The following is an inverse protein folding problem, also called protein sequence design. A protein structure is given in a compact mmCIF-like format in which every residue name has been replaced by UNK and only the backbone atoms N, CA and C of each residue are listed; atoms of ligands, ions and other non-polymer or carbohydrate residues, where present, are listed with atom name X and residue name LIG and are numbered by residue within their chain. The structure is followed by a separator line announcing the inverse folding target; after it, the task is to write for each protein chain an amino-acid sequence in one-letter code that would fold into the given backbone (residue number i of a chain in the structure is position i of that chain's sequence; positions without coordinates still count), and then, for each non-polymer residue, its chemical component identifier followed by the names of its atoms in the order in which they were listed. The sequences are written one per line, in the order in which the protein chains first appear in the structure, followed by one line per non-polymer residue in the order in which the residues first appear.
data_IF_356057168438
#
_entry.id   IF_356057168438
#
_cell.length_a   1.000
_cell.length_b   1.000
_cell.length_c   1.000
_cell.angle_alpha   90.00
_cell.angle_beta   90.00
_cell.angle_gamma   90.00
#
_symmetry.space_group_name_H-M   'P 1'
#
loop_
_entity.id
_entity.type
_entity.pdbx_description
1 polymer ?
#
# COMPACT_ATOMS: atom_id res chain seq x y z
N UNK A 1 -6.87 23.56 -12.96
CA UNK A 1 -6.91 22.89 -11.68
C UNK A 1 -8.34 22.17 -11.49
N UNK A 2 -8.58 20.73 -11.30
CA UNK A 2 -10.11 20.37 -11.16
C UNK A 2 -10.65 20.47 -9.75
N UNK A 3 -11.35 21.00 -9.10
CA UNK A 3 -12.12 21.49 -7.83
C UNK A 3 -12.28 20.17 -7.01
N UNK A 4 -12.01 20.16 -5.57
CA UNK A 4 -11.99 19.27 -4.52
C UNK A 4 -13.73 18.95 -4.69
N UNK A 5 -14.33 19.62 -4.84
CA UNK A 5 -15.78 19.00 -5.47
C UNK A 5 -16.47 17.79 -6.27
N UNK A 6 -14.98 18.00 -7.10
CA UNK A 6 -15.31 17.19 -9.37
C UNK A 6 -14.27 15.61 -8.58
N UNK A 7 -13.66 16.21 -7.06
CA UNK A 7 -12.77 14.53 -6.82
C UNK A 7 -13.49 14.15 -6.28
N UNK A 8 -14.39 14.70 -4.70
CA UNK A 8 -15.57 13.75 -4.12
C UNK A 8 -16.41 13.48 -4.80
N UNK A 9 -17.10 13.85 -5.93
CA UNK A 9 -17.92 13.44 -6.60
C UNK A 9 -18.04 12.18 -7.60
N UNK A 10 -17.09 11.90 -7.68
CA UNK A 10 -15.83 10.96 -8.49
C UNK A 10 -15.22 9.36 -7.45
N UNK A 11 -15.24 10.40 -6.45
CA UNK A 11 -14.71 9.34 -5.23
C UNK A 11 -16.16 8.03 -5.04
N UNK A 12 -16.92 9.18 -4.98
CA UNK A 12 -18.28 8.96 -4.42
C UNK A 12 -19.07 7.80 -5.11
N UNK A 13 -18.32 7.69 -6.44
CA UNK A 13 -18.96 6.62 -7.40
C UNK A 13 -18.43 5.45 -7.45
N UNK A 14 -16.88 5.14 -6.96
CA UNK A 14 -16.54 3.98 -6.63
C UNK A 14 -17.30 3.73 -5.39
N UNK A 15 -17.45 4.02 -4.44
CA UNK A 15 -18.12 4.56 -2.88
C UNK A 15 -19.59 3.33 -3.35
N UNK A 16 -20.29 4.17 -4.22
CA UNK A 16 -21.68 3.88 -4.34
C UNK A 16 -21.60 2.12 -5.20
N UNK A 17 -20.99 2.27 -5.75
CA UNK A 17 -20.78 0.76 -6.21
C UNK A 17 -20.20 0.01 -5.62
N UNK A 18 -19.37 -0.20 -4.58
CA UNK A 18 -19.14 -1.16 -3.60
C UNK A 18 -19.92 -1.29 -2.24
N UNK A 19 -21.00 -0.25 -2.48
CA UNK A 19 -22.57 -0.24 -1.32
C UNK A 19 -21.57 0.15 -0.24
N UNK A 20 -20.69 1.29 0.14
CA UNK A 20 -20.23 2.01 0.76
C UNK A 20 -20.89 2.96 1.04
N UNK A 21 -20.72 4.00 1.78
CA UNK A 21 -21.64 5.40 2.38
C UNK A 21 -20.46 6.29 1.45
N UNK A 22 -21.28 7.63 1.23
CA UNK A 22 -20.63 8.55 0.50
C UNK A 22 -19.58 9.12 1.00
N UNK A 23 -18.68 9.43 1.13
CA UNK A 23 -17.45 10.32 2.04
C UNK A 23 -17.76 12.07 1.59
N UNK A 24 -18.12 12.51 2.60
CA UNK A 24 -18.28 13.87 2.78
C UNK A 24 -17.51 15.27 3.09
N UNK A 25 -16.26 14.61 3.25
CA UNK A 25 -14.71 15.33 3.21
C UNK A 25 -14.09 16.28 2.50
N UNK A 26 -14.11 17.64 2.92
CA UNK A 26 -13.77 18.73 1.81
C UNK A 26 -12.52 18.97 1.72
N UNK A 27 -11.71 19.09 2.83
CA UNK A 27 -10.25 19.00 3.42
C UNK A 27 -9.72 18.33 1.90
N UNK A 28 -8.79 19.04 1.03
CA UNK A 28 -7.76 18.36 0.73
C UNK A 28 -6.86 17.47 0.70
N UNK A 29 -6.30 17.72 1.77
CA UNK A 29 -5.29 16.97 2.75
C UNK A 29 -6.01 15.41 2.73
N UNK A 30 -7.17 15.79 3.68
CA UNK A 30 -8.17 14.34 3.94
C UNK A 30 -8.47 13.99 2.93
N UNK A 31 -9.19 14.38 1.85
CA UNK A 31 -9.62 13.44 0.74
C UNK A 31 -8.47 13.19 0.06
N UNK A 32 -7.18 13.74 -0.06
CA UNK A 32 -6.33 13.07 -0.83
C UNK A 32 -5.63 11.80 0.01
N UNK A 33 -5.89 11.48 1.49
CA UNK A 33 -5.73 9.90 2.01
C UNK A 33 -7.14 9.47 1.64
N UNK A 34 -7.78 9.98 2.20
CA UNK A 34 -9.12 8.85 1.43
C UNK A 34 -8.54 7.98 0.18
N UNK A 35 -8.64 9.04 -1.24
CA UNK A 35 -8.63 8.41 -1.77
C UNK A 35 -7.41 7.55 -2.00
N UNK A 36 -6.04 7.76 -1.57
CA UNK A 36 -4.99 6.61 -1.40
C UNK A 36 -5.73 5.38 -1.05
N UNK A 37 -5.91 5.34 0.03
CA UNK A 37 -6.90 4.41 0.91
C UNK A 37 -7.82 3.79 -0.40
N UNK A 38 -9.17 4.15 -0.71
CA UNK A 38 -10.23 3.54 -1.96
C UNK A 38 -8.78 3.26 -2.99
N UNK A 39 -8.29 3.57 -3.39
CA UNK A 39 -7.29 2.86 -4.51
C UNK A 39 -6.50 1.62 -4.03
N UNK A 40 -5.95 2.21 -2.82
CA UNK A 40 -5.32 0.56 -2.40
C UNK A 40 -6.55 -0.81 -2.12
N UNK A 41 -7.58 -0.89 -1.56
CA UNK A 41 -8.59 -1.46 -1.79
C UNK A 41 -9.54 -1.84 -3.23
N UNK A 42 -9.88 -0.88 -3.87
CA UNK A 42 -10.25 -1.25 -5.29
C UNK A 42 -9.50 -2.19 -6.45
N UNK A 43 -8.30 -1.54 -6.37
CA UNK A 43 -7.16 -2.59 -6.69
C UNK A 43 -6.47 -3.28 -6.42
N UNK A 44 -7.02 -3.97 -5.43
CA UNK A 44 -6.33 -5.35 -4.60
C UNK A 44 -6.29 -5.81 -5.31
N UNK A 45 -4.98 -6.59 -5.37
CA UNK A 45 -4.14 -7.75 -5.96
C UNK A 45 -4.22 -7.42 -8.01
N UNK A 46 -3.79 -6.20 -8.27
CA UNK A 46 -4.17 -5.97 -9.77
C UNK A 46 -2.70 -5.37 -10.20
N UNK A 47 -1.90 -5.56 -9.16
CA UNK A 47 -0.27 -5.26 -8.94
C UNK A 47 -0.16 -3.77 -9.55
N UNK A 48 -1.19 -2.73 -9.01
CA UNK A 48 -0.55 -1.81 -8.88
C UNK A 48 0.24 -1.05 -7.38
N UNK A 49 0.18 -1.73 -5.91
CA UNK A 49 0.27 -1.12 -4.97
C UNK A 49 1.70 -0.98 -4.83
N UNK A 50 2.20 -1.61 -5.29
CA UNK A 50 4.41 -1.17 -5.34
C UNK A 50 4.29 0.16 -5.54
N UNK A 51 3.69 0.80 -7.03
CA UNK A 51 4.13 1.95 -7.91
C UNK A 51 3.14 3.09 -7.06
N UNK A 52 2.26 2.65 -6.52
CA UNK A 52 1.43 3.51 -5.76
C UNK A 52 2.35 3.82 -4.63
N UNK A 53 2.12 3.06 -3.91
CA UNK A 53 2.99 3.50 -2.50
C UNK A 53 4.81 4.00 -2.73
N UNK A 54 5.40 3.92 -3.88
CA UNK A 54 6.45 4.59 -4.34
C UNK A 54 6.44 5.80 -4.31
N UNK A 55 5.44 6.29 -5.57
CA UNK A 55 5.16 7.52 -6.26
C UNK A 55 4.54 8.44 -5.15
N UNK A 56 3.62 7.74 -4.29
CA UNK A 56 2.92 8.73 -3.23
C UNK A 56 4.08 8.79 -1.89
N UNK A 57 4.93 8.16 -2.20
CA UNK A 57 6.30 7.80 -0.79
C UNK A 57 5.65 7.97 0.52
N UNK A 58 4.24 7.09 0.78
CA UNK A 58 3.77 6.81 1.79
C UNK A 58 4.30 6.98 3.27
N UNK A 59 3.90 8.12 4.29
CA UNK A 59 4.75 7.69 5.15
C UNK A 59 4.76 6.57 6.04
N UNK A 60 4.20 5.63 5.78
CA UNK A 60 4.31 4.26 6.29
C UNK A 60 4.55 2.97 5.72
N UNK A 61 5.43 3.84 4.54
CA UNK A 61 5.46 2.34 3.93
C UNK A 61 7.18 1.41 4.39
N UNK A 62 7.83 2.34 5.30
CA UNK A 62 8.71 1.57 5.98
C UNK A 62 8.25 0.66 7.10
N UNK A 63 7.32 1.22 7.57
CA UNK A 63 6.07 0.32 8.85
C UNK A 63 5.18 -0.08 8.26
N UNK A 64 4.82 -1.34 8.12
CA UNK A 64 3.68 -1.88 7.81
C UNK A 64 3.12 -1.77 6.43
N UNK A 65 3.62 -1.56 5.52
CA UNK A 65 3.29 -1.46 4.28
C UNK A 65 4.27 -3.02 3.27
N UNK A 66 6.02 -2.34 3.24
CA UNK A 66 6.60 -3.11 2.74
C UNK A 66 7.71 -3.24 4.13
N UNK A 67 8.48 -2.48 4.64
CA UNK A 67 9.19 -2.52 5.79
C UNK A 67 8.22 -2.97 6.72
N UNK A 68 9.43 -3.10 7.77
CA UNK A 68 8.87 -2.98 9.30
C UNK A 68 7.98 -4.67 9.51
N UNK A 69 7.34 -5.32 10.80
CA UNK A 69 6.59 -6.15 11.08
C UNK A 69 5.56 -6.68 10.22
N UNK A 70 4.93 -6.80 9.74
CA UNK A 70 4.36 -7.45 8.83
C UNK A 70 3.76 -8.59 9.94
N UNK A 71 1.95 -8.28 9.63
CA UNK A 71 1.46 -9.07 10.85
C UNK A 71 0.25 -9.53 9.84
N UNK A 72 -0.24 -11.03 10.62
CA UNK A 72 -1.46 -11.83 9.90
C UNK A 72 -2.26 -12.27 11.50
N UNK A 73 -3.33 -12.90 11.24
CA UNK A 73 -3.85 -13.72 12.53
C UNK A 73 -3.07 -14.80 12.55
N UNK A 74 -2.96 -15.36 14.05
CA UNK A 74 -2.99 -16.83 14.25
C UNK A 74 -4.04 -16.85 14.99
N UNK A 75 -4.54 -18.39 14.80
CA UNK A 75 -5.92 -18.84 15.56
C UNK A 75 -5.51 -20.17 16.40
N UNK A 76 -6.31 -20.30 17.40
CA UNK A 76 -6.07 -21.21 18.29
C UNK A 76 -4.81 -21.60 18.83
N UNK A 77 -4.56 -20.52 19.84
CA UNK A 77 -3.69 -20.94 20.69
C UNK A 77 -2.06 -20.46 19.89
N UNK A 78 -1.99 -19.91 18.22
CA UNK A 78 -0.72 -19.67 17.47
C UNK A 78 -0.73 -20.87 16.46
N UNK A 79 -1.43 -21.71 16.21
CA UNK A 79 -2.09 -22.76 15.34
C UNK A 79 -2.52 -22.06 14.11
N UNK A 80 -2.99 -22.50 12.66
CA UNK A 80 -3.45 -22.38 11.55
C UNK A 80 -5.17 -22.39 11.86
N UNK A 81 -5.35 -21.38 11.20
CA UNK A 81 -7.20 -21.65 10.80
C UNK A 81 -7.91 -22.77 10.59
N UNK A 82 -8.76 -22.96 10.98
CA UNK A 82 -9.90 -24.29 10.98
C UNK A 82 -11.22 -23.57 9.99
N UNK A 83 -11.95 -24.18 9.58
CA UNK A 83 -12.42 -24.19 8.49
C UNK A 83 -13.89 -23.77 9.31
N UNK A 84 -13.91 -24.70 10.85
CA UNK A 84 -14.99 -24.16 11.67
C UNK A 84 -14.61 -24.25 12.86
N UNK A 85 -15.05 -23.66 14.47
CA UNK A 85 -14.77 -24.26 15.93
C UNK A 85 -13.10 -23.61 15.91
N UNK A 86 -12.95 -22.30 15.30
CA UNK A 86 -11.85 -21.37 15.93
C UNK A 86 -12.08 -21.37 17.48
N UNK A 87 -11.27 -21.08 18.04
CA UNK A 87 -11.69 -20.58 19.66
C UNK A 87 -11.23 -19.43 20.11
N UNK A 88 -10.19 -19.22 19.72
CA UNK A 88 -9.82 -17.49 19.84
C UNK A 88 -8.42 -17.19 18.48
N UNK A 89 -8.08 -16.29 18.41
CA UNK A 89 -7.44 -15.19 17.54
C UNK A 89 -6.35 -14.47 18.28
N UNK A 90 -5.26 -13.97 17.45
CA UNK A 90 -4.61 -13.39 18.11
C UNK A 90 -3.46 -12.37 16.80
N UNK A 91 -3.20 -11.23 16.95
CA UNK A 91 -2.18 -10.87 16.24
C UNK A 91 -1.08 -11.46 15.96
N UNK A 92 -0.49 -11.68 15.31
CA UNK A 92 1.28 -12.95 14.78
C UNK A 92 2.07 -11.88 13.89
N UNK A 93 3.49 -11.32 14.22
CA UNK A 93 4.08 -11.54 13.00
C UNK A 93 4.60 -12.02 12.48
N UNK A 94 5.04 -11.86 11.27
CA UNK A 94 4.92 -13.19 10.11
C UNK A 94 6.21 -13.14 9.81
N UNK A 95 6.70 -11.81 9.58
CA UNK A 95 7.98 -11.44 9.17
C UNK A 95 8.46 -10.30 9.74
N UNK A 96 9.57 -10.01 9.13
CA UNK A 96 9.79 -8.48 9.31
C UNK A 96 10.72 -8.56 7.73
N UNK A 97 9.78 -7.34 7.58
CA UNK A 97 9.98 -6.54 5.84
C UNK A 97 10.86 -5.36 6.01
N UNK A 98 11.94 -5.57 4.90
CA UNK A 98 13.15 -4.45 5.04
C UNK A 98 12.77 -3.08 3.90
N UNK A 99 12.61 -1.73 3.95
CA UNK A 99 12.56 -0.98 3.14
C UNK A 99 13.61 0.24 3.30
N UNK A 100 14.18 0.58 2.13
CA UNK A 100 14.80 1.28 2.56
C UNK A 100 14.79 2.79 1.42
N UNK A 101 14.64 3.50 1.41
CA UNK A 101 15.10 5.11 0.74
C UNK A 101 15.61 4.59 -0.89
N UNK A 102 16.86 3.79 -0.86
CA UNK A 102 17.05 3.32 -2.23
C UNK A 102 16.43 3.15 -3.40
N UNK A 103 15.19 1.82 -2.42
CA UNK A 103 14.23 1.14 -3.22
C UNK A 103 12.89 1.73 -3.93
N UNK A 104 13.26 3.12 -3.40
CA UNK A 104 12.14 3.89 -4.49
C UNK A 104 12.56 3.70 -6.32
N UNK A 105 13.60 3.22 -6.25
CA UNK A 105 14.36 3.18 -7.60
C UNK A 105 14.49 1.69 -7.48
N UNK A 106 14.28 0.84 -8.90
CA UNK A 106 14.91 -0.69 -8.96
C UNK A 106 16.13 -0.10 -9.23
N UNK A 107 17.40 -0.92 -9.18
CA UNK A 107 18.57 -0.93 -9.66
C UNK A 107 18.74 -1.25 -10.97
N UNK A 108 19.74 -0.50 -11.94
CA UNK A 108 20.07 -1.17 -13.05
C UNK A 108 20.98 -2.55 -13.61
N UNK A 109 20.74 -2.93 -14.03
CA UNK A 109 21.54 -4.25 -14.30
C UNK A 109 23.05 -3.93 -14.16
N UNK A 110 24.05 -4.66 -13.27
CA UNK A 110 25.56 -4.23 -13.18
C UNK A 110 25.69 -3.83 -14.23
N UNK A 111 25.86 -5.20 -15.43
CA UNK A 111 26.18 -5.12 -16.63
C UNK A 111 25.97 -4.31 -17.52
N UNK A 112 25.14 -3.38 -17.49
CA UNK A 112 24.49 -2.28 -18.27
C UNK A 112 25.33 -1.04 -17.52
N UNK A 113 25.59 -0.59 -16.39
CA UNK A 113 26.65 -0.24 -15.73
C UNK A 113 27.65 0.20 -15.75
N UNK A 114 28.42 -1.11 -16.05
CA UNK A 114 29.60 -1.30 -16.47
C UNK A 114 30.19 -1.18 -17.94
N UNK A 115 29.11 -1.16 -18.60
CA UNK A 115 29.70 -0.19 -19.90
C UNK A 115 29.56 0.98 -19.84
N UNK A 116 29.40 1.50 -18.99
CA UNK A 116 29.93 3.36 -18.47
C UNK A 116 28.75 4.38 -19.39
N UNK A 117 28.02 4.01 -19.77
CA UNK A 117 26.97 4.84 -20.55
C UNK A 117 26.07 5.27 -19.82
N UNK A 118 25.64 4.47 -18.45
CA UNK A 118 24.75 5.09 -17.78
C UNK A 118 25.13 5.11 -16.53
N UNK A 119 24.25 6.11 -15.17
CA UNK A 119 25.15 6.30 -14.03
C UNK A 119 24.11 5.44 -13.11
N UNK A 120 24.13 4.93 -12.07
CA UNK A 120 23.65 3.94 -11.25
C UNK A 120 22.39 4.72 -10.21
N UNK A 121 21.04 4.48 -10.06
CA UNK A 121 20.44 5.09 -9.10
C UNK A 121 20.66 4.77 -7.51
N UNK A 122 20.51 5.65 -7.23
CA UNK A 122 21.12 6.29 -5.77
C UNK A 122 20.95 5.15 -5.04
N UNK A 123 22.27 4.84 -4.22
CA UNK A 123 22.34 3.41 -3.15
C UNK A 123 22.18 2.14 -4.09
N UNK A 124 22.88 2.15 -5.27
CA UNK A 124 22.89 0.53 -5.69
C UNK A 124 24.49 0.52 -6.28
#
# INVERSE_FOLDING_TARGET
MRSDGESLERLNKVHQRAGLPAVTVTSQTALRKIIQREWAAEFFSENYRLQDIKHWKLENIGSGIIGGSIRTFAYNNGNGAKLTGNTNYQSKIEYQGFWAPRQFLNPFPQTEVNKAIIVQNPGY
#
